data_IF_269571308121
#
_entry.id   IF_269571308121
#
_cell.length_a   1.000
_cell.length_b   1.000
_cell.length_c   1.000
_cell.angle_alpha   90.00
_cell.angle_beta   90.00
_cell.angle_gamma   90.00
#
_symmetry.space_group_name_H-M   'P 1'
#
loop_
_entity.id
_entity.type
_entity.pdbx_description
1 polymer ?
#
# COMPACT_ATOMS: atom_id res chain seq x y z
N UNK A 1 -22.58 11.95 2.49
CA UNK A 1 -21.34 12.34 2.69
C UNK A 1 -21.39 13.84 2.72
N UNK A 2 -20.72 14.27 4.10
CA UNK A 2 -20.06 15.76 4.12
C UNK A 2 -18.71 15.80 3.81
N UNK A 3 -18.13 17.00 3.45
CA UNK A 3 -16.75 17.41 3.51
C UNK A 3 -15.54 16.58 4.11
N UNK A 4 -16.07 16.45 5.18
CA UNK A 4 -15.05 16.10 6.14
C UNK A 4 -15.01 14.25 6.09
N UNK A 5 -16.05 13.19 5.18
CA UNK A 5 -15.88 12.23 5.52
C UNK A 5 -15.26 12.09 3.57
N UNK A 6 -14.85 13.12 2.98
CA UNK A 6 -13.66 12.28 1.52
C UNK A 6 -12.34 12.23 1.77
N UNK A 7 -11.92 12.93 2.78
CA UNK A 7 -10.27 12.42 3.03
C UNK A 7 -10.15 11.09 3.61
N UNK A 8 -11.26 11.02 4.61
CA UNK A 8 -10.99 9.46 5.14
C UNK A 8 -11.51 8.19 4.24
N UNK A 9 -12.09 8.57 3.37
CA UNK A 9 -12.43 7.93 1.90
C UNK A 9 -11.22 7.43 1.16
N UNK A 10 -10.68 8.56 1.15
CA UNK A 10 -9.11 8.48 0.94
C UNK A 10 -8.15 7.29 1.27
N UNK A 11 -7.87 7.92 2.41
CA UNK A 11 -7.48 7.25 3.60
C UNK A 11 -7.85 5.80 3.44
N UNK A 12 -9.07 5.21 3.64
CA UNK A 12 -9.21 3.81 3.21
C UNK A 12 -8.67 3.31 2.17
N UNK A 13 -8.69 3.90 1.25
CA UNK A 13 -8.22 3.58 -0.09
C UNK A 13 -6.98 3.04 -0.30
N UNK A 14 -5.94 4.62 -0.04
CA UNK A 14 -4.89 4.42 0.31
C UNK A 14 -4.33 3.17 1.12
N UNK A 15 -4.99 2.91 2.51
CA UNK A 15 -4.70 1.73 3.36
C UNK A 15 -5.17 0.50 2.94
N UNK A 16 -6.28 0.25 2.26
CA UNK A 16 -6.48 -1.03 1.05
C UNK A 16 -5.48 -1.30 0.35
N UNK A 17 -5.04 0.01 -0.65
CA UNK A 17 -3.76 -0.50 -1.71
C UNK A 17 -2.67 -0.81 -0.88
N UNK A 18 -2.30 0.03 0.41
CA UNK A 18 -1.33 -0.26 0.81
C UNK A 18 -1.31 -1.94 1.51
N UNK A 19 -2.18 -2.05 2.69
CA UNK A 19 -2.29 -3.66 3.20
C UNK A 19 -2.22 -4.88 2.00
N UNK A 20 -2.84 -4.53 0.91
CA UNK A 20 -3.22 -5.32 -0.53
C UNK A 20 -1.80 -5.30 -0.85
N UNK A 21 -0.98 -4.73 -1.33
CA UNK A 21 0.24 -4.33 -2.34
C UNK A 21 1.50 -4.68 -1.02
N UNK A 22 1.79 -3.54 -0.16
CA UNK A 22 2.52 -3.80 0.54
C UNK A 22 2.50 -5.06 1.78
N UNK A 23 1.63 -5.85 1.73
CA UNK A 23 0.84 -6.52 2.51
C UNK A 23 1.62 -8.59 1.84
N UNK A 24 1.31 -8.27 0.37
CA UNK A 24 1.86 -9.49 -0.47
C UNK A 24 3.30 -9.00 -0.72
N UNK A 25 4.16 -7.84 -0.50
CA UNK A 25 5.38 -8.08 0.12
C UNK A 25 5.88 -8.44 0.99
N UNK A 26 5.26 -7.80 1.84
CA UNK A 26 5.70 -8.63 3.46
C UNK A 26 5.68 -9.88 3.49
N UNK A 27 4.38 -10.61 2.86
CA UNK A 27 4.29 -11.96 2.69
C UNK A 27 5.69 -12.82 2.23
N UNK A 28 5.64 -12.12 1.12
CA UNK A 28 6.91 -12.46 0.04
C UNK A 28 7.76 -13.07 1.21
N UNK A 29 8.24 -12.17 2.15
CA UNK A 29 9.33 -12.44 3.03
C UNK A 29 9.54 -13.25 3.56
N UNK A 30 8.12 -13.98 4.18
CA UNK A 30 7.72 -14.69 5.61
C UNK A 30 8.06 -16.15 4.70
N UNK A 31 7.34 -16.25 3.23
CA UNK A 31 7.67 -17.12 2.77
C UNK A 31 9.39 -17.61 1.78
N UNK A 32 9.70 -16.64 2.10
CA UNK A 32 11.52 -16.60 1.60
C UNK A 32 12.25 -16.95 3.23
N UNK A 33 11.40 -16.65 4.41
CA UNK A 33 12.22 -17.39 5.68
C UNK A 33 12.05 -18.90 5.71
N UNK A 34 10.44 -19.15 5.36
CA UNK A 34 10.37 -20.95 5.78
C UNK A 34 10.59 -21.64 4.01
N UNK A 35 11.28 -21.04 3.32
CA UNK A 35 12.00 -21.69 2.38
C UNK A 35 12.92 -23.13 2.72
N UNK A 36 13.82 -22.52 3.73
CA UNK A 36 14.47 -23.66 4.08
C UNK A 36 15.60 -24.00 3.23
N UNK A 37 16.93 -24.17 3.45
CA UNK A 37 18.71 -23.87 3.28
C UNK A 37 18.88 -24.99 1.96
N UNK A 38 18.26 -25.69 0.87
CA UNK A 38 18.07 -26.49 -0.22
C UNK A 38 18.01 -25.51 -1.42
N UNK A 39 18.02 -26.00 -2.36
CA UNK A 39 17.77 -26.07 -3.94
C UNK A 39 16.33 -25.64 -3.88
N UNK A 40 15.41 -25.88 -3.78
CA UNK A 40 13.68 -25.30 -4.07
C UNK A 40 13.86 -24.48 -3.03
N UNK A 41 14.78 -24.45 -1.85
CA UNK A 41 14.44 -23.40 -1.02
C UNK A 41 15.07 -21.63 -1.60
N UNK A 42 15.83 -21.95 -2.41
CA UNK A 42 16.41 -21.32 -2.78
C UNK A 42 15.20 -19.92 -4.12
N UNK A 43 14.99 -21.59 -5.02
CA UNK A 43 14.32 -21.15 -5.66
C UNK A 43 12.73 -20.38 -5.06
N UNK A 44 12.53 -20.96 -4.28
CA UNK A 44 11.14 -19.89 -3.98
C UNK A 44 11.96 -18.25 -3.38
N UNK A 45 12.75 -18.39 -2.84
CA UNK A 45 13.77 -17.05 -2.46
C UNK A 45 13.92 -15.83 -3.95
N UNK A 46 14.29 -16.54 -4.23
CA UNK A 46 14.55 -15.77 -5.84
C UNK A 46 13.22 -15.43 -7.05
N UNK A 47 12.07 -16.23 -6.80
CA UNK A 47 10.99 -15.97 -7.13
C UNK A 47 10.43 -14.97 -6.62
N UNK A 48 10.32 -15.31 -4.99
CA UNK A 48 9.79 -14.13 -4.21
C UNK A 48 10.43 -12.77 -4.37
N UNK A 49 11.81 -12.98 -4.41
CA UNK A 49 12.86 -11.40 -4.56
C UNK A 49 12.42 -10.87 -5.80
N UNK A 50 12.56 -11.53 -6.98
CA UNK A 50 11.99 -10.95 -8.68
C UNK A 50 10.46 -10.31 -9.09
N UNK A 51 9.96 -11.29 -8.01
CA UNK A 51 8.25 -10.37 -8.27
C UNK A 51 8.06 -9.62 -7.51
N UNK A 52 8.68 -9.42 -6.37
CA UNK A 52 8.13 -7.80 -5.46
C UNK A 52 9.35 -6.64 -5.34
N UNK A 53 10.79 -6.92 -5.49
CA UNK A 53 11.34 -6.09 -5.92
C UNK A 53 11.08 -4.83 -6.41
N UNK A 54 10.60 -5.28 -7.78
CA UNK A 54 10.15 -3.83 -8.80
C UNK A 54 8.87 -2.88 -8.05
N UNK A 55 8.49 -3.70 -7.16
CA UNK A 55 7.13 -2.77 -6.84
C UNK A 55 7.11 -1.92 -5.36
N UNK A 56 8.36 -2.80 -4.45
CA UNK A 56 8.33 -2.33 -3.56
C UNK A 56 8.70 -0.84 -2.97
N UNK A 57 8.96 -0.62 -3.54
CA UNK A 57 9.49 1.66 -3.58
C UNK A 57 7.86 2.04 -3.63
N UNK A 58 6.97 1.16 -5.14
CA UNK A 58 6.04 1.98 -5.04
C UNK A 58 4.70 1.49 -3.90
N UNK A 59 4.66 0.61 -3.30
CA UNK A 59 3.93 0.06 -2.51
C UNK A 59 4.63 1.16 -1.38
N UNK A 60 5.03 1.73 -0.98
CA UNK A 60 5.43 2.45 0.45
C UNK A 60 4.73 4.05 0.05
N UNK A 61 4.72 4.07 -1.04
CA UNK A 61 3.59 5.43 -1.45
C UNK A 61 2.65 5.81 -0.62
N UNK A 62 1.54 4.23 -0.79
CA UNK A 62 0.58 4.31 -0.06
C UNK A 62 0.75 4.68 1.29
N UNK A 63 1.12 4.24 2.28
CA UNK A 63 1.87 4.33 3.54
C UNK A 63 1.82 6.13 4.11
N UNK A 64 2.65 6.44 3.10
CA UNK A 64 3.14 8.11 3.34
C UNK A 64 1.94 9.19 2.68
N UNK A 65 0.99 8.51 2.11
CA UNK A 65 -0.12 9.42 1.31
C UNK A 65 -0.96 8.97 2.49
N UNK A 66 -1.48 8.15 3.12
CA UNK A 66 -2.37 8.07 4.21
C UNK A 66 -1.83 8.88 5.30
N UNK A 67 -0.47 8.77 5.65
CA UNK A 67 0.00 9.28 6.69
C UNK A 67 -0.32 10.78 6.66
N UNK A 68 -0.21 11.74 5.44
CA UNK A 68 0.21 13.03 4.71
C UNK A 68 -1.63 13.18 4.90
N UNK A 69 -2.72 12.50 4.14
CA UNK A 69 -3.91 13.05 4.07
C UNK A 69 -4.19 12.96 5.72
N UNK A 70 -4.15 11.73 6.47
CA UNK A 70 -4.69 11.26 7.83
C UNK A 70 -3.96 12.64 8.74
N UNK A 71 -2.73 13.34 8.76
CA UNK A 71 -2.54 14.39 9.11
C UNK A 71 -3.02 16.04 8.75
N UNK A 72 -3.07 16.29 7.54
CA UNK A 72 -3.98 17.33 6.66
C UNK A 72 -5.13 17.32 7.68
N UNK A 73 -6.07 16.37 7.42
CA UNK A 73 -7.36 16.14 7.36
C UNK A 73 -7.79 16.43 8.90
N UNK A 74 -7.25 15.64 9.52
CA UNK A 74 -7.55 14.96 11.09
C UNK A 74 -6.48 15.34 12.05
N UNK A 75 -5.42 16.25 11.93
CA UNK A 75 -4.74 16.64 12.66
C UNK A 75 -4.09 16.24 13.99
N UNK A 76 -5.91 16.50 15.39
CA UNK A 76 -5.83 16.32 16.73
C UNK A 76 -5.97 14.61 16.56
N UNK A 77 -6.61 13.82 15.47
CA UNK A 77 -6.62 12.58 15.63
C UNK A 77 -5.31 12.02 15.52
N UNK A 78 -4.37 12.51 14.28
CA UNK A 78 -3.33 12.11 14.17
C UNK A 78 -1.92 12.53 15.23
N UNK A 79 -2.11 13.35 15.50
CA UNK A 79 -1.24 13.84 16.88
C UNK A 79 -1.46 12.89 17.73
N UNK A 80 -2.55 12.45 18.48
CA UNK A 80 -3.01 11.39 19.63
C UNK A 80 -2.38 9.94 18.77
N UNK A 81 -2.62 9.74 18.01
CA UNK A 81 -2.19 8.15 17.51
C UNK A 81 -0.77 8.26 17.42
N UNK A 82 0.11 8.97 16.70
CA UNK A 82 1.22 9.33 16.75
C UNK A 82 2.15 9.50 17.88
N UNK A 83 1.50 9.94 18.63
CA UNK A 83 2.33 10.40 20.02
C UNK A 83 2.10 8.86 21.05
N UNK A 84 0.97 8.34 20.99
CA UNK A 84 0.36 7.32 21.90
C UNK A 84 1.20 5.81 21.04
N UNK A 85 1.23 5.61 19.58
CA UNK A 85 1.22 4.51 19.18
C UNK A 85 2.84 5.55 18.47
N UNK A 86 3.63 5.54 19.41
CA UNK A 86 4.89 5.68 18.74
C UNK A 86 6.33 4.75 18.48
N UNK A 87 5.61 3.71 19.53
CA UNK A 87 6.74 2.92 19.88
C UNK A 87 6.44 1.51 18.36
N UNK A 88 4.95 1.50 18.20
CA UNK A 88 5.44 0.54 16.86
C UNK A 88 5.23 0.92 15.68
N UNK A 89 5.04 2.39 15.79
CA UNK A 89 5.45 2.77 14.18
C UNK A 89 6.57 3.13 14.25
N UNK A 90 7.79 3.01 15.28
CA UNK A 90 9.02 3.29 15.21
C UNK A 90 9.76 2.03 14.75
N UNK A 91 8.91 0.76 15.23
CA UNK A 91 9.12 -0.86 14.79
C UNK A 91 8.74 -0.67 13.02
N UNK A 92 7.34 -0.39 12.72
CA UNK A 92 7.32 -0.59 11.79
C UNK A 92 8.42 0.24 10.59
N UNK A 93 8.42 1.73 11.17
CA UNK A 93 9.61 2.22 10.28
C UNK A 93 10.73 1.87 10.23
N UNK A 94 11.32 0.86 11.27
CA UNK A 94 12.86 0.31 11.29
C UNK A 94 12.32 -0.77 10.05
N UNK A 95 11.51 -1.58 10.45
CA UNK A 95 11.07 -2.75 10.01
C UNK A 95 11.26 -2.34 8.07
N UNK A 96 10.64 -1.24 7.62
CA UNK A 96 10.39 -0.93 6.23
C UNK A 96 12.29 -0.03 6.11
N UNK A 97 12.98 0.26 6.49
CA UNK A 97 14.26 0.51 7.02
C UNK A 97 14.86 -0.67 5.89
N UNK A 98 15.06 -1.80 7.49
CA UNK A 98 15.79 -2.91 6.85
C UNK A 98 15.34 -3.50 5.69
N UNK A 99 14.61 -3.90 5.48
CA UNK A 99 13.97 -4.60 4.00
C UNK A 99 14.09 -3.25 2.73
N UNK A 100 14.18 -2.29 2.68
CA UNK A 100 14.73 -1.22 1.55
C UNK A 100 16.29 -1.56 1.23
N UNK A 101 17.05 -1.58 2.32
CA UNK A 101 18.78 -2.13 2.64
C UNK A 101 18.76 -3.24 2.56
N UNK A 102 18.15 -4.11 2.84
CA UNK A 102 18.41 -6.04 2.11
C UNK A 102 17.98 -5.86 0.54
N UNK A 103 17.11 -5.35 -0.17
CA UNK A 103 16.72 -5.02 -1.22
C UNK A 103 18.23 -4.77 -1.98
N UNK A 104 18.70 -3.29 -2.07
CA UNK A 104 19.77 -2.58 -2.26
C UNK A 104 21.33 -3.94 -2.42
N UNK A 105 21.50 -4.01 -0.87
CA UNK A 105 22.40 -5.24 -0.58
C UNK A 105 22.68 -6.43 -1.28
N UNK A 106 21.32 -6.98 -1.17
CA UNK A 106 20.92 -8.60 -1.63
C UNK A 106 21.86 -8.27 -3.71
N UNK A 107 21.61 -7.14 -4.32
CA UNK A 107 21.75 -7.10 -5.35
C UNK A 107 23.31 -6.94 -5.66
N UNK A 108 24.46 -6.28 -4.62
CA UNK A 108 25.81 -6.19 -4.48
C UNK A 108 26.46 -7.39 -4.07
N UNK A 109 25.59 -8.33 -3.16
CA UNK A 109 26.01 -9.31 -2.88
C UNK A 109 26.34 -10.51 -3.11
N UNK A 110 27.99 -11.12 -3.28
CA UNK A 110 28.33 -12.91 -3.86
C UNK A 110 28.23 -13.39 -2.99
N UNK A 111 28.28 -13.55 -1.59
CA UNK A 111 28.48 -14.46 -0.42
C UNK A 111 27.13 -15.34 -0.15
N UNK A 112 27.48 -16.33 -0.29
CA UNK A 112 25.99 -17.28 0.23
C UNK A 112 25.56 -16.87 1.71
N UNK A 113 26.56 -17.16 2.71
CA UNK A 113 26.79 -16.35 4.06
C UNK A 113 26.06 -14.90 4.72
N UNK A 114 26.65 -14.22 3.83
CA UNK A 114 25.79 -12.71 3.69
C UNK A 114 24.38 -12.26 3.43
N UNK A 115 24.02 -13.04 1.99
CA UNK A 115 22.83 -13.38 1.42
C UNK A 115 22.08 -14.13 2.69
N UNK A 116 22.72 -14.95 3.26
CA UNK A 116 21.76 -15.98 4.35
C UNK A 116 21.61 -14.89 5.40
N UNK A 117 22.08 -13.88 6.16
CA UNK A 117 22.07 -12.94 7.12
C UNK A 117 20.71 -11.69 6.38
N UNK A 118 21.23 -11.52 5.26
CA UNK A 118 20.23 -10.15 4.38
C UNK A 118 18.82 -10.73 4.38
N UNK A 119 18.67 -12.20 3.90
CA UNK A 119 17.44 -12.63 3.72
C UNK A 119 16.34 -12.87 5.48
N UNK A 120 17.22 -13.03 6.26
CA UNK A 120 16.96 -13.61 7.88
C UNK A 120 16.46 -12.25 8.35
N UNK A 121 17.40 -11.16 8.05
CA UNK A 121 17.22 -9.75 8.62
C UNK A 121 15.86 -9.60 8.21
N UNK A 122 16.00 -9.19 6.68
CA UNK A 122 14.65 -8.72 5.91
C UNK A 122 13.50 -9.57 6.29
N UNK A 123 13.75 -10.80 6.37
CA UNK A 123 12.21 -12.41 6.73
C UNK A 123 11.36 -11.44 7.97
N UNK A 124 12.40 -10.91 9.49
CA UNK A 124 12.23 -10.41 10.71
C UNK A 124 11.65 -9.84 10.71
N UNK A 125 11.90 -8.37 9.61
CA UNK A 125 11.31 -7.28 9.30
C UNK A 125 9.75 -7.16 8.79
N UNK A 126 10.02 -8.65 7.88
CA UNK A 126 8.57 -8.91 6.88
C UNK A 126 7.35 -9.14 8.18
N UNK A 127 7.65 -9.91 9.31
CA UNK A 127 6.72 -10.15 9.93
C UNK A 127 6.50 -8.69 11.07
N UNK A 128 7.35 -8.59 11.46
CA UNK A 128 7.43 -7.11 12.29
C UNK A 128 6.60 -5.87 11.95
N UNK A 129 7.14 -5.60 10.73
CA UNK A 129 6.64 -4.48 10.25
C UNK A 129 4.82 -4.30 10.18
N UNK A 130 4.21 -5.93 9.36
CA UNK A 130 2.51 -5.86 9.33
C UNK A 130 2.24 -5.98 10.68
N UNK A 131 2.75 -6.95 11.54
CA UNK A 131 2.21 -6.73 12.96
C UNK A 131 2.65 -5.35 14.19
N UNK A 132 3.11 -4.92 13.63
CA UNK A 132 3.03 -3.67 14.41
C UNK A 132 2.40 -2.70 13.61
N UNK A 133 1.74 -2.40 12.40
CA UNK A 133 0.94 -1.80 12.19
C UNK A 133 -0.42 -2.23 12.05
N UNK A 134 -0.14 -3.22 12.05
CA UNK A 134 -2.35 -4.18 12.27
C UNK A 134 -2.01 -4.18 13.94
N UNK A 135 -0.98 -3.69 15.00
CA UNK A 135 -1.49 -3.67 16.28
C UNK A 135 -1.75 -2.46 16.47
N UNK A 136 -1.37 -1.56 16.03
CA UNK A 136 -1.68 0.22 15.86
C UNK A 136 -3.17 0.29 15.52
N UNK A 137 -3.62 -0.42 14.01
CA UNK A 137 -5.02 -0.40 13.91
C UNK A 137 -5.89 -0.75 15.01
N UNK A 138 -5.44 -2.09 15.61
CA UNK A 138 -5.90 -3.08 17.00
C UNK A 138 -6.53 -1.80 18.22
N UNK A 139 -5.09 -1.32 18.16
CA UNK A 139 -5.30 0.34 19.27
C UNK A 139 -6.21 0.93 19.11
N UNK A 140 -6.59 1.37 17.86
CA UNK A 140 -7.44 2.43 17.50
C UNK A 140 -8.55 1.45 17.56
N UNK A 141 -8.66 0.49 17.28
CA UNK A 141 -10.02 -0.09 16.97
C UNK A 141 -10.75 -0.70 18.34
N UNK A 142 -9.71 -1.07 19.27
CA UNK A 142 -10.07 -1.20 20.85
C UNK A 142 -10.31 0.06 21.60
N UNK A 143 -9.94 1.00 21.21
CA UNK A 143 -9.99 3.01 22.08
C UNK A 143 -9.30 2.86 22.93
N UNK A 144 -7.91 2.00 22.18
CA UNK A 144 -6.76 2.37 23.70
C UNK A 144 -5.63 3.69 23.18
N UNK A 145 -6.05 4.52 22.75
CA UNK A 145 -5.69 5.99 22.13
C UNK A 145 -6.37 6.78 22.49
N UNK A 146 -6.18 7.16 23.71
CA UNK A 146 -6.78 8.44 23.83
C UNK A 146 -6.90 10.03 23.78
N UNK A 147 -7.59 10.69 23.63
CA UNK A 147 -7.41 12.26 22.92
C UNK A 147 -6.23 12.95 23.41
N UNK A 148 -5.26 13.79 22.64
CA UNK A 148 -4.57 14.49 23.53
C UNK A 148 -2.81 13.83 23.31
N UNK A 149 -2.15 14.55 22.79
CA UNK A 149 -0.79 14.00 22.52
C UNK A 149 -0.05 13.41 24.20
N UNK A 150 0.51 12.62 23.86
CA UNK A 150 1.21 11.61 25.14
C UNK A 150 0.19 11.20 25.97
N UNK A 151 -1.12 11.12 25.85
CA UNK A 151 -2.07 10.99 26.60
C UNK A 151 -2.21 9.17 27.20
N UNK A 152 -1.78 8.49 26.03
CA UNK A 152 -1.78 6.62 26.25
C UNK A 152 -0.36 6.57 26.49
N UNK A 153 -0.34 4.95 26.80
CA UNK A 153 0.68 4.17 27.27
C UNK A 153 1.29 3.47 26.55
N UNK A 154 2.76 4.14 26.10
CA UNK A 154 3.26 3.50 24.64
C UNK A 154 3.47 2.10 24.62
N UNK A 155 3.51 1.77 25.48
CA UNK A 155 3.28 -0.64 25.50
C UNK A 155 2.25 -1.17 25.66
N UNK A 156 1.11 -0.92 26.65
CA UNK A 156 -0.24 -1.37 26.66
C UNK A 156 -1.32 -0.83 25.66
N UNK A 157 -1.09 0.26 24.71
CA UNK A 157 -2.06 0.88 24.07
C UNK A 157 -2.06 -0.20 23.15
N UNK A 158 -0.81 -0.73 22.29
CA UNK A 158 -0.61 -1.84 21.40
C UNK A 158 -0.69 -2.85 22.03
N UNK A 159 -0.62 -3.64 23.09
CA UNK A 159 -0.42 -4.66 23.26
C UNK A 159 -1.33 -5.33 23.96
N UNK A 160 -2.41 -4.87 23.20
CA UNK A 160 -3.83 -5.49 24.50
C UNK A 160 -4.24 -6.89 23.23
N UNK A 161 -5.14 -7.71 23.62
CA UNK A 161 -6.00 -8.28 23.04
C UNK A 161 -6.26 -8.67 21.39
N UNK A 162 -6.54 -7.66 21.24
CA UNK A 162 -7.08 -7.03 19.91
C UNK A 162 -6.25 -6.18 19.62
N UNK A 163 -5.32 -5.78 19.94
CA UNK A 163 -3.94 -4.99 18.61
C UNK A 163 -3.43 -6.54 18.33
N UNK A 164 -3.17 -7.28 19.84
CA UNK A 164 -2.58 -8.69 19.19
C UNK A 164 -2.58 -9.41 18.21
N UNK A 165 -3.98 -9.80 18.60
CA UNK A 165 -4.83 -10.29 17.37
C UNK A 165 -5.00 -9.31 15.90
N UNK A 166 -5.06 -8.09 16.23
CA UNK A 166 -5.40 -7.97 14.58
C UNK A 166 -3.33 -7.82 13.97
N UNK A 167 -3.10 -7.44 14.61
CA UNK A 167 -1.15 -7.31 14.11
C UNK A 167 -1.20 -8.77 13.75
N UNK A 168 -1.71 -10.48 14.34
CA UNK A 168 -1.37 -11.64 13.93
C UNK A 168 -2.05 -11.54 12.47
N UNK A 169 -3.23 -10.74 12.55
CA UNK A 169 -4.38 -11.15 11.45
C UNK A 169 -3.56 -10.24 10.18
N UNK A 170 -2.64 -9.28 10.49
CA UNK A 170 -2.08 -8.45 9.80
C UNK A 170 -0.95 -9.49 9.07
N UNK A 171 -0.11 -9.90 9.62
CA UNK A 171 0.77 -10.84 9.07
C UNK A 171 0.24 -12.37 8.35
N UNK A 172 -0.59 -12.83 8.78
CA UNK A 172 -1.27 -13.68 8.41
C UNK A 172 -1.81 -13.36 6.83
N UNK A 173 -2.94 -12.47 6.81
CA UNK A 173 -3.43 -11.52 5.57
C UNK A 173 -2.02 -11.69 4.51
N UNK A 174 -1.05 -10.88 4.80
CA UNK A 174 0.18 -10.96 4.42
C UNK A 174 0.28 -12.10 3.29
N UNK A 175 1.14 -13.35 4.22
CA UNK A 175 1.60 -14.20 3.72
C UNK A 175 0.24 -14.56 3.04
N UNK A 176 -0.43 -14.63 3.12
CA UNK A 176 -2.18 -15.32 2.27
C UNK A 176 -2.06 -14.41 1.15
N UNK A 177 -1.95 -13.18 1.17
CA UNK A 177 -1.80 -12.35 -0.12
C UNK A 177 -1.04 -12.87 -1.14
N UNK A 178 0.32 -12.47 -0.06
CA UNK A 178 1.93 -13.13 -1.40
C UNK A 178 1.82 -14.51 -1.89
N UNK A 179 1.03 -15.70 -0.95
CA UNK A 179 1.02 -16.87 -1.68
C UNK A 179 -0.04 -16.85 -2.85
N UNK A 180 -1.11 -15.95 -3.15
CA UNK A 180 -1.89 -15.80 -4.04
C UNK A 180 -1.49 -15.14 -5.15
N UNK A 181 -0.50 -14.38 -4.64
CA UNK A 181 0.11 -13.40 -6.31
C UNK A 181 1.61 -14.07 -6.30
N UNK A 182 2.02 -14.90 -5.80
CA UNK A 182 3.37 -15.75 -6.38
C UNK A 182 2.44 -16.95 -6.95
N UNK A 183 2.19 -17.28 -6.82
CA UNK A 183 1.01 -18.30 -7.38
C UNK A 183 0.79 -18.21 -8.99
N UNK A 184 -0.13 -17.12 -8.70
CA UNK A 184 -0.41 -16.03 -10.32
C UNK A 184 0.91 -15.95 -10.81
N UNK A 185 1.82 -15.06 -10.19
CA UNK A 185 3.32 -15.09 -11.17
C UNK A 185 4.00 -16.29 -11.91
N UNK A 186 3.83 -17.80 -11.02
CA UNK A 186 4.19 -18.86 -11.47
C UNK A 186 3.72 -18.96 -12.32
N UNK A 187 2.62 -19.25 -12.27
CA UNK A 187 1.56 -19.22 -13.41
C UNK A 187 1.80 -18.53 -14.36
N UNK A 188 2.00 -17.74 -14.56
CA UNK A 188 2.62 -16.45 -15.69
C UNK A 188 3.98 -16.83 -16.44
N UNK A 189 4.70 -17.29 -15.41
CA UNK A 189 6.20 -17.64 -15.96
C UNK A 189 6.28 -19.15 -16.48
N UNK A 190 5.15 -19.55 -16.36
CA UNK A 190 4.94 -21.37 -16.83
C UNK A 190 5.71 -21.95 -16.04
N UNK A 191 5.77 -21.92 -14.50
CA UNK A 191 6.92 -22.63 -13.38
C UNK A 191 5.81 -23.70 -12.57
N UNK A 192 6.01 -24.47 -13.53
CA UNK A 192 4.45 -25.68 -12.40
C UNK A 192 5.00 -25.97 -11.24
N UNK A 193 5.99 -26.00 -10.93
CA UNK A 193 6.50 -26.87 -9.67
C UNK A 193 6.28 -25.69 -8.54
N UNK A 194 6.77 -24.53 -8.60
CA UNK A 194 6.12 -23.12 -8.15
C UNK A 194 4.93 -22.80 -7.72
N UNK A 195 4.40 -22.95 -8.78
CA UNK A 195 2.57 -22.96 -8.94
C UNK A 195 2.29 -23.74 -7.84
N UNK A 196 2.55 -24.76 -7.80
CA UNK A 196 1.95 -26.25 -6.92
C UNK A 196 2.18 -25.73 -5.82
N UNK A 197 3.60 -25.29 -5.46
CA UNK A 197 4.48 -24.97 -3.92
C UNK A 197 3.60 -23.72 -3.30
N UNK A 198 3.39 -22.65 -3.88
CA UNK A 198 2.07 -21.33 -3.78
C UNK A 198 1.00 -21.44 -3.42
N UNK A 199 0.43 -22.69 -4.60
CA UNK A 199 -1.10 -22.69 -4.70
C UNK A 199 -1.52 -23.18 -3.30
N UNK A 200 -0.71 -24.80 -2.67
CA UNK A 200 -0.59 -24.92 -0.93
C UNK A 200 -0.54 -24.52 -0.14
N UNK A 201 0.61 -23.49 0.16
CA UNK A 201 0.83 -22.32 0.87
C UNK A 201 -0.52 -21.49 0.69
N UNK A 202 -0.89 -20.72 -0.40
CA UNK A 202 -1.78 -19.68 -0.34
C UNK A 202 -3.33 -20.41 -0.17
N UNK A 203 -3.84 -22.03 -0.22
CA UNK A 203 -4.39 -22.59 0.32
C UNK A 203 -4.33 -22.64 2.49
N UNK A 204 -3.46 -23.00 2.66
CA UNK A 204 -3.02 -23.18 3.90
C UNK A 204 -2.71 -21.70 5.16
N UNK A 205 -2.45 -20.69 4.08
CA UNK A 205 -2.48 -19.13 4.83
C UNK A 205 -3.82 -18.67 4.87
N UNK A 206 -4.97 -18.88 3.50
CA UNK A 206 -5.84 -18.64 4.07
C UNK A 206 -6.65 -19.37 4.86
N UNK A 207 -6.60 -20.84 4.72
CA UNK A 207 -7.60 -21.36 6.21
C UNK A 207 -6.75 -20.57 7.58
N UNK A 208 -5.49 -20.75 7.79
CA UNK A 208 -5.30 -20.22 8.62
C UNK A 208 -5.48 -17.91 9.25
N UNK A 209 -5.24 -17.48 8.01
CA UNK A 209 -5.75 -16.26 7.70
C UNK A 209 -7.13 -16.03 8.56
N UNK A 210 -8.57 -17.30 7.81
CA UNK A 210 -9.76 -17.16 8.22
C UNK A 210 -9.88 -17.54 9.42
N UNK A 211 -9.23 -18.70 9.90
CA UNK A 211 -9.26 -19.08 11.48
C UNK A 211 -9.19 -17.96 12.79
N UNK A 212 -7.68 -17.61 12.27
CA UNK A 212 -7.61 -15.92 13.19
C UNK A 212 -8.96 -15.12 13.00
N UNK A 213 -9.23 -14.64 12.03
CA UNK A 213 -10.44 -13.67 12.10
C UNK A 213 -11.92 -14.35 12.08
N UNK A 214 -11.76 -15.49 12.55
CA UNK A 214 -13.23 -16.19 12.80
C UNK A 214 -12.76 -16.20 14.54
N UNK A 215 -11.65 -16.58 14.94
CA UNK A 215 -11.62 -16.79 16.35
C UNK A 215 -11.21 -14.91 16.98
N UNK A 216 -10.98 -14.05 16.15
CA UNK A 216 -11.08 -12.98 16.50
C UNK A 216 -12.14 -12.09 16.59
N UNK A 217 -13.00 -12.61 16.38
CA UNK A 217 -14.35 -12.12 17.04
C UNK A 217 -15.18 -12.62 17.99
N UNK A 218 -14.35 -13.16 18.76
CA UNK A 218 -14.35 -13.77 20.05
C UNK A 218 -13.89 -12.79 20.76
N UNK A 219 -11.99 -12.31 20.36
CA UNK A 219 -11.14 -11.80 21.29
C UNK A 219 -11.96 -10.31 21.48
N UNK A 220 -12.50 -10.17 20.13
CA UNK A 220 -13.06 -8.87 19.88
C UNK A 220 -14.28 -8.56 20.82
N UNK A 221 -15.17 -9.60 20.77
CA UNK A 221 -16.08 -9.85 21.53
C UNK A 221 -15.93 -9.26 22.85
N UNK A 222 -15.02 -9.68 23.41
CA UNK A 222 -14.59 -9.71 24.84
C UNK A 222 -13.83 -8.49 25.26
N UNK A 223 -12.88 -8.09 24.27
CA UNK A 223 -11.73 -7.13 24.51
C UNK A 223 -12.46 -5.58 23.99
N UNK A 224 -13.39 -5.48 23.14
CA UNK A 224 -13.84 -4.58 22.54
C UNK A 224 -15.08 -4.52 22.15
N UNK A 225 -15.81 -4.56 23.25
CA UNK A 225 -17.44 -4.74 23.02
C UNK A 225 -18.53 -3.89 22.29
N UNK A 226 -17.88 -2.45 21.87
CA UNK A 226 -18.52 -1.81 21.04
C UNK A 226 -17.95 -2.02 19.57
N UNK A 227 -16.90 -2.32 19.05
CA UNK A 227 -16.20 -2.87 17.84
C UNK A 227 -16.90 -3.70 17.45
N UNK A 228 -17.31 -5.01 18.69
CA UNK A 228 -17.75 -6.20 18.15
C UNK A 228 -19.37 -5.77 18.13
N UNK A 229 -20.04 -5.15 18.51
CA UNK A 229 -21.42 -4.63 17.90
C UNK A 229 -21.18 -3.65 16.82
N UNK A 230 -20.54 -3.19 16.07
CA UNK A 230 -20.53 -2.60 15.07
C UNK A 230 -20.30 -3.40 13.66
N UNK A 231 -19.34 -4.32 14.30
CA UNK A 231 -19.39 -5.43 13.11
C UNK A 231 -20.47 -6.03 12.76
N UNK A 232 -21.20 -6.29 13.96
CA UNK A 232 -22.54 -7.47 13.71
C UNK A 232 -23.94 -6.89 13.64
N UNK A 233 -23.81 -5.49 13.08
CA UNK A 233 -24.80 -4.47 13.23
C UNK A 233 -24.01 -3.45 11.50
N UNK A 234 -25.57 -3.40 10.81
CA UNK A 234 -25.63 -2.47 10.23
C UNK A 234 -24.32 -2.56 8.45
N UNK A 235 -24.07 -1.53 8.01
CA UNK A 235 -23.11 -1.11 6.66
C UNK A 235 -21.81 -2.75 7.19
N UNK A 236 -21.36 -2.29 8.08
CA UNK A 236 -20.13 -2.94 8.48
C UNK A 236 -20.32 -4.42 8.60
N UNK A 237 -21.53 -5.08 9.24
CA UNK A 237 -21.79 -6.73 8.66
C UNK A 237 -21.79 -7.06 7.09
N UNK A 238 -22.37 -6.08 6.37
CA UNK A 238 -22.52 -5.95 4.87
C UNK A 238 -20.63 -6.08 4.60
N UNK A 239 -19.43 -5.66 5.18
CA UNK A 239 -18.37 -5.43 4.90
C UNK A 239 -17.98 -6.93 4.73
N UNK A 240 -18.36 -7.52 6.28
CA UNK A 240 -17.93 -8.87 6.93
C UNK A 240 -18.06 -10.31 5.82
N UNK A 241 -19.41 -9.79 5.93
CA UNK A 241 -19.69 -10.57 4.45
C UNK A 241 -19.22 -10.91 3.11
N UNK A 242 -18.98 -9.72 2.76
CA UNK A 242 -18.24 -9.59 1.13
C UNK A 242 -16.61 -10.29 1.58
N UNK A 243 -16.18 -9.60 2.83
CA UNK A 243 -15.00 -10.09 2.60
C UNK A 243 -14.75 -11.87 3.20
N UNK A 244 -16.25 -12.65 3.85
CA UNK A 244 -15.81 -14.17 4.07
C UNK A 244 -16.04 -14.47 2.86
N UNK A 245 -17.25 -14.11 2.00
CA UNK A 245 -17.86 -14.50 0.17
C UNK A 245 -15.99 -14.34 -0.20
N UNK A 246 -15.67 -12.99 -0.79
CA UNK A 246 -14.45 -12.64 -1.43
C UNK A 246 -13.36 -13.51 -1.13
N UNK A 247 -12.71 -14.27 0.03
CA UNK A 247 -11.85 -14.81 0.99
C UNK A 247 -11.86 -16.52 0.62
N UNK A 248 -13.92 -17.20 0.99
CA UNK A 248 -13.97 -18.11 0.39
C UNK A 248 -14.32 -18.22 -1.29
N UNK A 249 -14.10 -17.26 -2.07
CA UNK A 249 -14.01 -17.39 -3.48
C UNK A 249 -12.38 -17.47 -4.32
N UNK A 250 -11.71 -17.03 -3.59
CA UNK A 250 -10.19 -16.89 -3.35
C UNK A 250 -10.01 -18.48 -3.40
N UNK A 251 -10.07 -18.87 -2.15
CA UNK A 251 -9.62 -20.31 -1.94
C UNK A 251 -10.22 -21.30 -3.06
N UNK A 252 -11.67 -20.92 -3.61
CA UNK A 252 -12.11 -21.65 -4.56
C UNK A 252 -11.48 -21.89 -5.92
N UNK A 253 -10.91 -20.52 -6.25
CA UNK A 253 -10.53 -20.10 -7.43
C UNK A 253 -8.92 -20.50 -7.47
N UNK A 254 -8.16 -20.51 -6.27
CA UNK A 254 -6.77 -20.88 -6.28
C UNK A 254 -6.95 -22.74 -5.96
N UNK A 255 -8.12 -23.38 -5.46
CA UNK A 255 -8.32 -24.73 -5.81
C UNK A 255 -8.66 -25.02 -7.63
N UNK A 256 -9.06 -24.01 -7.96
CA UNK A 256 -9.45 -24.76 -9.23
C UNK A 256 -8.03 -23.81 -9.93
N UNK A 257 -7.21 -23.31 -9.76
CA UNK A 257 -6.10 -22.91 -10.59
C UNK A 257 -6.16 -21.75 -11.67
N UNK A 258 -7.27 -20.94 -11.15
CA UNK A 258 -7.86 -19.64 -11.53
C UNK A 258 -7.24 -18.89 -10.81
N UNK A 259 -5.66 -18.42 -10.32
CA UNK A 259 -5.13 -17.29 -10.00
C UNK A 259 -5.04 -16.10 -10.06
N UNK A 260 -4.75 -15.51 -11.35
CA UNK A 260 -5.25 -13.87 -11.92
C UNK A 260 -6.60 -13.66 -11.57
N UNK A 261 -7.79 -14.47 -11.33
CA UNK A 261 -9.39 -13.85 -10.71
C UNK A 261 -8.85 -14.04 -9.10
N UNK A 262 -8.08 -14.63 -8.62
CA UNK A 262 -8.21 -15.02 -7.38
C UNK A 262 -7.49 -13.79 -6.53
N UNK A 263 -6.29 -13.11 -6.84
CA UNK A 263 -5.87 -11.78 -7.00
C UNK A 263 -6.57 -10.92 -6.63
N UNK A 264 -8.14 -10.61 -7.66
CA UNK A 264 -8.78 -9.24 -7.30
C UNK A 264 -9.88 -9.55 -5.64
N UNK A 265 -10.14 -11.15 -6.02
CA UNK A 265 -10.78 -11.74 -4.77
C UNK A 265 -10.35 -11.73 -3.55
N UNK A 266 -8.91 -11.81 -3.74
CA UNK A 266 -8.23 -11.78 -2.33
C UNK A 266 -8.04 -10.39 -1.62
N UNK A 267 -7.68 -9.24 -2.78
CA UNK A 267 -7.61 -7.93 -2.44
C UNK A 267 -8.99 -6.91 -1.87
N UNK A 268 -9.70 -8.15 -2.64
CA UNK A 268 -11.66 -7.52 -2.18
C UNK A 268 -11.65 -7.93 -0.84
N UNK A 269 -11.23 -9.23 -0.38
CA UNK A 269 -11.62 -10.17 0.53
C UNK A 269 -10.92 -8.51 1.93
N UNK A 270 -9.64 -8.22 1.74
CA UNK A 270 -8.74 -7.57 2.39
C UNK A 270 -9.43 -6.17 2.65
N UNK A 271 -9.72 -5.61 1.55
CA UNK A 271 -10.38 -4.21 1.39
C UNK A 271 -11.60 -4.07 2.19
N UNK A 272 -12.86 -5.19 2.23
CA UNK A 272 -13.85 -5.09 2.72
C UNK A 272 -13.47 -5.47 4.61
N UNK A 273 -12.60 -6.29 4.82
CA UNK A 273 -12.61 -5.94 6.08
C UNK A 273 -11.96 -4.54 7.02
N UNK A 274 -11.31 -4.02 6.00
CA UNK A 274 -10.63 -2.05 6.34
C UNK A 274 -11.94 -1.51 6.02
N UNK A 275 -12.95 -1.82 4.95
CA UNK A 275 -14.03 -1.23 5.34
C UNK A 275 -15.06 -1.07 5.98
N UNK A 276 -14.88 -2.56 6.57
CA UNK A 276 -16.13 -3.18 7.79
C UNK A 276 -15.52 -2.21 9.02
N UNK A 277 -14.36 -2.70 9.52
CA UNK A 277 -13.79 -1.74 10.41
C UNK A 277 -13.64 -0.51 10.42
N UNK A 278 -13.95 0.21 9.43
CA UNK A 278 -14.03 1.60 9.25
C UNK A 278 -15.47 2.30 9.84
N UNK A 279 -16.31 1.16 9.32
CA UNK A 279 -17.99 1.36 9.32
C UNK A 279 -17.99 1.10 10.70
N UNK A 280 -17.69 -0.09 11.27
CA UNK A 280 -17.96 0.20 12.61
C UNK A 280 -17.27 0.86 13.30
N UNK A 281 -16.49 1.78 12.94
CA UNK A 281 -16.33 3.05 14.18
C UNK A 281 -16.93 4.37 14.26
N UNK A 282 -17.84 3.78 12.62
CA UNK A 282 -18.33 5.66 12.32
C UNK A 282 -19.32 6.02 13.68
N UNK A 283 -19.41 7.17 14.14
CA UNK A 283 -18.42 8.20 13.67
C UNK A 283 -17.73 8.75 14.77
N UNK A 284 -17.19 8.01 15.15
CA UNK A 284 -15.96 8.32 16.11
C UNK A 284 -14.82 7.89 15.70
N UNK A 285 -13.63 8.60 15.62
CA UNK A 285 -11.99 8.10 15.22
C UNK A 285 -11.34 7.72 16.20
N UNK A 286 -11.94 8.38 17.43
CA UNK A 286 -10.82 8.34 18.95
C UNK A 286 -11.83 8.02 19.91
N UNK A 287 -11.66 7.80 21.10
CA UNK A 287 -12.43 8.33 22.47
C UNK A 287 -12.46 9.65 22.55
N UNK A 288 -14.14 10.07 22.38
CA UNK A 288 -14.61 11.38 22.72
C UNK A 288 -14.50 12.19 21.24
N UNK A 289 -14.05 11.64 20.40
CA UNK A 289 -13.69 12.42 18.76
C UNK A 289 -13.85 11.92 17.82
N UNK A 290 -15.54 12.61 17.70
CA UNK A 290 -16.20 12.54 15.99
C UNK A 290 -14.87 12.48 14.78
N UNK A 291 -15.22 12.12 13.91
CA UNK A 291 -14.48 12.59 12.37
C UNK A 291 -14.79 14.07 12.30
N UNK A 292 -16.05 14.72 12.54
CA UNK A 292 -16.90 16.20 12.60
C UNK A 292 -15.43 16.98 13.58
N UNK A 293 -15.59 16.36 14.36
CA UNK A 293 -14.76 17.26 15.80
C UNK A 293 -12.98 17.39 15.09
N UNK A 294 -12.70 16.25 15.25
CA UNK A 294 -11.15 15.66 14.32
C UNK A 294 -10.54 16.72 12.79
N UNK A 295 -11.50 17.32 11.79
CA UNK A 295 -11.59 17.80 11.03
C UNK A 295 -10.94 18.91 10.71
N UNK A 296 -10.00 19.19 10.03
CA UNK A 296 -9.50 20.51 9.55
C UNK A 296 -10.15 21.94 9.13
N UNK A 297 -9.50 22.87 9.21
CA UNK A 297 -10.96 23.77 8.30
C UNK A 297 -11.46 23.38 7.10
N UNK A 298 -12.66 24.27 6.53
CA UNK A 298 -12.94 23.83 5.21
C UNK A 298 -11.79 23.73 4.61
N UNK A 299 -11.22 25.41 4.34
CA UNK A 299 -10.29 25.48 3.71
C UNK A 299 -9.34 24.80 3.26
N UNK A 300 -8.74 24.17 4.25
CA UNK A 300 -7.37 23.05 3.89
C UNK A 300 -8.34 21.65 3.85
N UNK A 301 -9.40 21.16 3.87
CA UNK A 301 -10.32 19.90 3.70
C UNK A 301 -10.29 20.21 1.99
N UNK A 302 -10.94 21.20 1.47
CA UNK A 302 -10.92 21.98 -0.24
C UNK A 302 -9.92 21.77 -0.80
N UNK A 303 -8.59 22.29 -0.39
CA UNK A 303 -7.24 22.50 -0.24
C UNK A 303 -7.13 21.03 -0.57
N UNK A 304 -7.07 20.00 0.25
CA UNK A 304 -6.23 18.59 0.47
C UNK A 304 -6.98 17.65 -0.79
N UNK A 305 -8.78 17.96 -0.95
CA UNK A 305 -9.25 17.27 -2.15
C UNK A 305 -8.75 17.50 -3.29
N UNK A 306 -8.67 18.35 -3.36
CA UNK A 306 -8.02 19.19 -5.26
C UNK A 306 -7.02 18.49 -5.00
N UNK A 307 -6.11 18.67 -4.37
CA UNK A 307 -4.46 18.39 -4.21
C UNK A 307 -4.25 17.00 -4.48
N UNK A 308 -5.26 16.16 -3.75
CA UNK A 308 -5.17 14.55 -4.08
C UNK A 308 -6.24 14.11 -5.70
N UNK A 309 -6.81 14.95 -5.74
CA UNK A 309 -7.20 14.47 -6.92
C UNK A 309 -6.94 15.16 -8.11
N UNK A 310 -5.98 16.28 -7.88
CA UNK A 310 -4.93 16.79 -8.98
C UNK A 310 -3.79 15.58 -9.36
N UNK A 311 -3.32 14.61 -8.30
CA UNK A 311 -1.63 14.22 -7.84
C UNK A 311 -2.54 12.62 -8.84
N UNK A 312 -3.54 12.35 -8.38
CA UNK A 312 -4.38 11.58 -9.06
C UNK A 312 -4.37 11.53 -10.71
N UNK A 313 -4.33 12.47 -11.34
CA UNK A 313 -4.84 12.67 -12.40
C UNK A 313 -3.22 12.69 -13.26
N UNK A 314 -1.95 12.80 -12.48
CA UNK A 314 -0.78 12.48 -12.73
C UNK A 314 -0.40 11.18 -12.53
N UNK A 315 -1.11 10.63 -11.44
CA UNK A 315 -0.31 8.83 -10.97
C UNK A 315 -0.81 8.25 -11.68
N UNK A 316 -2.27 8.15 -11.99
CA UNK A 316 -2.65 7.12 -12.89
C UNK A 316 -2.67 6.72 -14.11
N UNK A 317 -2.00 7.80 -14.82
CA UNK A 317 -1.63 7.72 -16.32
C UNK A 317 -0.59 7.54 -16.47
N UNK A 318 0.64 7.76 -15.48
CA UNK A 318 1.88 7.32 -15.40
C UNK A 318 1.68 6.06 -15.45
N UNK A 319 1.06 5.43 -14.05
CA UNK A 319 1.31 4.31 -13.67
C UNK A 319 0.64 3.02 -14.98
N UNK A 320 -0.86 3.66 -15.87
CA UNK A 320 -1.17 3.03 -16.76
C UNK A 320 -0.07 3.05 -17.69
N UNK A 321 0.46 3.65 -18.42
CA UNK A 321 2.13 3.58 -18.90
C UNK A 321 2.98 2.76 -18.86
N UNK A 322 3.27 3.07 -17.73
CA UNK A 322 4.18 2.03 -17.38
C UNK A 322 3.92 1.00 -17.43
N UNK A 323 2.61 0.18 -16.36
CA UNK A 323 1.98 -1.44 -17.11
C UNK A 323 1.83 -1.58 -18.33
N UNK A 324 1.43 -0.65 -19.24
CA UNK A 324 1.18 -1.02 -20.68
C UNK A 324 2.62 -0.98 -21.15
N UNK A 325 3.89 -0.05 -21.05
CA UNK A 325 4.97 -0.10 -21.56
C UNK A 325 5.91 -1.98 -21.01
N UNK A 326 5.45 -2.55 -20.14
CA UNK A 326 6.01 -3.64 -19.01
C UNK A 326 5.09 -4.73 -20.08
N UNK A 327 4.16 -4.44 -20.27
CA UNK A 327 3.22 -5.66 -20.37
C UNK A 327 3.49 -5.84 -22.50
N UNK A 328 3.55 -4.45 -23.14
CA UNK A 328 4.21 -4.64 -24.35
C UNK A 328 5.72 -4.86 -24.47
N UNK A 329 6.32 -5.46 -23.77
CA UNK A 329 7.54 -5.81 -23.58
C UNK A 329 8.55 -5.30 -23.86
N UNK A 330 7.84 -3.84 -24.28
CA UNK A 330 9.41 -2.80 -24.53
C UNK A 330 10.26 -2.48 -23.61
N UNK A 331 9.90 -3.25 -22.30
CA UNK A 331 11.34 -2.65 -20.97
C UNK A 331 12.05 -4.11 -20.92
N UNK A 332 11.53 -4.92 -21.17
CA UNK A 332 11.85 -6.79 -20.85
C UNK A 332 13.63 -6.98 -22.09
N UNK A 333 14.41 -5.69 -21.42
CA UNK A 333 16.21 -6.10 -22.06
C UNK A 333 16.28 -7.32 -21.44
N UNK A 334 16.10 -8.51 -21.79
CA UNK A 334 16.91 -9.47 -21.77
C UNK A 334 18.40 -9.15 -22.21
N UNK A 335 19.30 -9.16 -21.74
CA UNK A 335 20.67 -8.77 -21.74
C UNK A 335 21.29 -9.68 -23.31
N UNK A 336 20.73 -9.45 -24.15
CA UNK A 336 21.14 -9.91 -25.70
C UNK A 336 22.35 -8.34 -25.64
N UNK A 337 23.77 -8.67 -25.56
CA UNK A 337 25.01 -8.39 -26.28
C UNK A 337 24.89 -6.81 -27.16
N UNK A 338 24.05 -6.17 -26.81
CA UNK A 338 23.66 -4.77 -28.25
C UNK A 338 24.64 -4.60 -29.26
N UNK A 339 24.72 -5.15 -30.13
CA UNK A 339 25.82 -4.42 -31.48
C UNK A 339 25.89 -3.16 -31.35
N UNK A 340 27.49 -3.02 -30.90
CA UNK A 340 27.89 -1.51 -30.98
C UNK A 340 27.15 -0.76 -32.15
N UNK A 341 25.78 0.35 -32.24
CA UNK A 341 25.25 0.76 -33.53
C UNK A 341 26.13 2.14 -33.61
N UNK A 342 26.67 2.26 -34.93
CA UNK A 342 27.51 3.53 -35.11
C UNK A 342 26.49 4.55 -34.73
N UNK A 343 27.07 5.49 -33.80
CA UNK A 343 26.59 7.01 -33.61
C UNK A 343 26.82 7.74 -34.59
N UNK A 344 25.20 7.96 -35.82
CA UNK A 344 25.60 8.97 -36.65
C UNK A 344 23.58 8.94 -36.92
N UNK A 345 23.43 10.58 -36.46
CA UNK A 345 22.19 10.24 -37.13
C UNK A 345 21.68 12.08 -36.29
N UNK A 346 22.12 13.12 -36.28
CA UNK A 346 21.69 14.29 -35.98
C UNK A 346 20.81 15.19 -36.71
N UNK A 347 19.23 14.32 -36.89
CA UNK A 347 18.47 15.58 -37.89
C UNK A 347 17.00 14.81 -37.41
N UNK A 348 16.90 15.78 -35.75
CA UNK A 348 14.74 15.41 -36.06
C UNK A 348 15.41 16.59 -34.52
N UNK A 349 15.62 17.47 -34.80
CA UNK A 349 15.19 18.46 -33.25
C UNK A 349 15.14 20.13 -34.21
N UNK A 350 13.97 20.21 -34.11
CA UNK A 350 13.30 21.44 -34.22
C UNK A 350 11.76 21.69 -33.88
N UNK A 351 10.88 20.49 -33.56
CA UNK A 351 9.89 21.04 -32.99
C UNK A 351 9.67 20.24 -31.47
N UNK A 352 10.38 19.79 -31.03
CA UNK A 352 10.50 18.93 -29.57
C UNK A 352 10.97 20.10 -29.05
N UNK A 353 12.35 21.00 -29.19
CA UNK A 353 12.63 22.05 -28.61
C UNK A 353 11.75 23.69 -28.24
N UNK A 354 10.45 23.52 -28.90
CA UNK A 354 9.51 25.20 -28.81
C UNK A 354 8.51 24.24 -28.20
N UNK A 355 7.84 23.17 -28.13
CA UNK A 355 6.98 22.64 -27.07
C UNK A 355 7.58 22.35 -25.50
N UNK A 356 8.90 22.19 -25.55
CA UNK A 356 9.29 22.10 -23.74
C UNK A 356 9.69 23.48 -23.51
N UNK A 357 10.05 24.42 -24.16
CA UNK A 357 10.05 25.46 -24.06
C UNK A 357 8.61 26.19 -23.40
N UNK A 358 7.81 25.96 -24.27
CA UNK A 358 6.65 26.82 -24.05
C UNK A 358 5.86 26.04 -22.29
N UNK A 359 6.33 24.74 -22.33
CA UNK A 359 5.96 23.64 -20.97
C UNK A 359 6.94 24.55 -19.55
N UNK A 360 7.97 24.60 -20.08
CA UNK A 360 9.32 25.35 -19.20
C UNK A 360 7.94 27.31 -18.54
N UNK A 361 7.91 27.65 -19.30
CA UNK A 361 7.37 28.99 -18.98
C UNK A 361 5.78 28.72 -18.51
N UNK A 362 5.29 28.01 -18.94
CA UNK A 362 3.83 27.46 -17.91
C UNK A 362 4.03 27.12 -16.66
N UNK A 363 5.17 26.28 -16.68
CA UNK A 363 5.58 25.77 -15.31
C UNK A 363 5.80 27.25 -14.48
N UNK A 364 7.16 28.33 -15.21
CA UNK A 364 7.03 29.06 -14.11
C UNK A 364 6.36 30.31 -14.08
N UNK A 365 5.06 30.38 -14.79
CA UNK A 365 4.26 30.96 -14.49
C UNK A 365 2.94 30.39 -13.51
N UNK A 366 2.98 29.53 -13.90
CA UNK A 366 1.90 28.48 -12.95
C UNK A 366 2.41 28.65 -11.43
N UNK A 367 3.66 28.51 -11.14
CA UNK A 367 4.23 28.36 -9.51
C UNK A 367 4.20 29.79 -9.60
N UNK A 368 4.90 30.65 -9.96
CA UNK A 368 4.81 32.23 -9.44
C UNK A 368 3.40 32.94 -9.32
N UNK A 369 2.01 32.66 -9.85
CA UNK A 369 1.15 33.34 -10.01
C UNK A 369 0.29 32.24 -8.62
N UNK A 370 0.78 30.80 -8.27
CA UNK A 370 0.09 30.28 -7.02
C UNK A 370 0.71 30.69 -6.12
N UNK A 371 1.90 31.54 -6.03
CA UNK A 371 2.95 31.54 -4.90
C UNK A 371 3.21 32.45 -4.14
N UNK A 372 2.89 33.63 -5.19
CA UNK A 372 3.33 34.86 -5.14
C UNK A 372 2.14 35.97 -5.21
N UNK A 373 1.31 35.68 -5.52
CA UNK A 373 -0.50 36.61 -6.28
C UNK A 373 -1.70 35.88 -5.19
N UNK A 374 -1.87 36.76 -4.17
CA UNK A 374 -3.08 36.45 -3.10
C UNK A 374 -4.10 36.75 -4.09
N UNK A 375 -4.36 37.02 -5.49
CA UNK A 375 -5.56 37.46 -5.76
C UNK A 375 -6.13 36.12 -6.58
N UNK A 376 -7.40 35.98 -5.75
CA UNK A 376 -8.32 34.51 -6.21
C UNK A 376 -8.13 34.32 -8.70
N UNK A 377 -8.26 34.96 -9.43
CA UNK A 377 -8.09 34.97 -10.79
C UNK A 377 -6.73 35.31 -10.99
N UNK A 378 -5.48 35.70 -10.28
CA UNK A 378 -4.32 34.91 -10.79
C UNK A 378 -4.06 33.42 -10.30
N UNK A 379 -4.59 33.09 -9.19
CA UNK A 379 -4.97 31.26 -9.20
C UNK A 379 -5.54 30.45 -10.29
N UNK A 380 -6.85 31.20 -10.45
CA UNK A 380 -7.14 30.51 -11.38
C UNK A 380 -6.08 30.01 -12.85
N UNK A 381 -5.08 31.59 -13.30
CA UNK A 381 -4.98 31.14 -14.33
C UNK A 381 -3.57 30.79 -14.05
N UNK A 382 -3.19 30.97 -12.68
CA UNK A 382 -1.98 29.68 -12.65
C UNK A 382 -2.17 28.01 -12.14
N UNK A 383 -3.44 27.52 -11.96
CA UNK A 383 -3.95 26.82 -12.20
C UNK A 383 -4.13 26.23 -14.11
N UNK A 384 -4.47 26.98 -14.94
CA UNK A 384 -4.86 27.10 -16.01
C UNK A 384 -3.66 26.79 -16.61
N UNK A 385 -2.14 27.91 -16.15
CA UNK A 385 -0.95 27.35 -16.67
C UNK A 385 -0.11 26.15 -16.11
N UNK A 386 -0.59 25.73 -15.41
CA UNK A 386 -0.30 24.57 -14.81
C UNK A 386 -0.67 22.93 -15.87
N UNK A 387 -1.94 23.17 -16.01
CA UNK A 387 -2.94 22.21 -16.95
C UNK A 387 -1.94 22.56 -18.14
N UNK A 388 -1.58 23.69 -18.96
CA UNK A 388 -1.09 23.59 -19.75
C UNK A 388 0.04 23.21 -19.91
N UNK A 389 0.84 23.58 -19.01
CA UNK A 389 2.30 22.63 -18.98
C UNK A 389 2.46 21.19 -19.00
N UNK A 390 1.67 19.96 -18.22
CA UNK A 390 0.94 19.13 -18.32
C UNK A 390 1.03 19.04 -19.78
N UNK A 391 0.02 19.21 -20.76
CA UNK A 391 -0.72 19.15 -21.53
C UNK A 391 0.98 19.52 -23.09
N UNK A 392 1.60 20.12 -22.74
CA UNK A 392 2.83 20.98 -23.81
C UNK A 392 3.69 19.96 -22.94
N UNK A 393 3.97 19.94 -21.95
CA UNK A 393 5.20 18.39 -21.05
C UNK A 393 4.91 17.48 -21.94
N UNK A 394 3.36 16.26 -21.91
CA UNK A 394 3.31 15.44 -22.58
C UNK A 394 3.29 15.12 -24.08
N UNK A 395 2.44 16.43 -24.81
CA UNK A 395 2.90 16.35 -26.55
C UNK A 395 4.28 16.47 -26.52
N UNK A 396 5.28 17.03 -26.15
CA UNK A 396 6.61 17.08 -25.61
C UNK A 396 7.49 15.51 -26.07
N UNK A 397 6.59 14.88 -25.22
CA UNK A 397 7.25 13.83 -24.44
C UNK A 397 7.05 12.60 -25.70
N UNK A 398 6.06 12.68 -26.14
CA UNK A 398 5.21 11.55 -26.62
C UNK A 398 5.43 12.13 -28.35
N UNK A 399 5.19 12.43 -28.75
CA UNK A 399 5.89 13.49 -30.30
C UNK A 399 7.43 12.89 -30.50
N UNK A 400 8.19 11.54 -30.01
CA UNK A 400 8.76 11.48 -30.85
C UNK A 400 8.84 10.00 -31.28
N UNK A 401 9.17 9.94 -32.79
CA UNK A 401 8.77 8.78 -33.23
C UNK A 401 10.07 7.41 -33.27
#
# INVERSE_FOLDING_TARGET
MHLYDVPLAFSLVGLALYVVLAGADFGAGIWQLVAGGGPGGKQIRDHAHHSMAPVWEANHVWLIFVLTVTWTAYPSAFGSIASTLSIPLFVAALGIIVRGAAYALRAGTSTARELRVIDTVSASASILTPFALGSMAGAIASRRVPVGNAAGHLFSSWLNPTSLLVGTLAVAASAYLAAVYLAADATRLREGELERQFRARALAAGLVAGAVAIGGLLVVHADAHRLYHGLVRGGALGGVIVSLLAGATTLALVWARRFEAARYTAALAVAAVIAAWALAQNPTLLPGLTIQQAAASHDTLVALIVAVLAGGVILFPSLALLFRLVLAGRLDHAPTAAPLLPRDGVVAASASGLLGRVAGACLIAGFGLLTVADAPWAHAIGVTALFAFIATGFLAAVGEP
#
